data_IF_647549305026
#
_entry.id   IF_647549305026
#
_cell.length_a   1.000
_cell.length_b   1.000
_cell.length_c   1.000
_cell.angle_alpha   90.00
_cell.angle_beta   90.00
_cell.angle_gamma   90.00
#
_symmetry.space_group_name_H-M   'P 1'
#
loop_
_entity.id
_entity.type
_entity.pdbx_description
1 polymer ?
#
# COMPACT_ATOMS: atom_id res chain seq x y z
N UNK A 1 1.14 9.76 11.06
CA UNK A 1 -0.22 8.65 10.49
C UNK A 1 -0.86 8.81 9.00
N UNK A 2 -0.84 7.59 8.02
CA UNK A 2 -1.43 8.54 6.85
C UNK A 2 -2.13 7.16 6.74
N UNK A 3 -3.41 7.54 6.33
CA UNK A 3 -4.53 6.26 6.04
C UNK A 3 -4.35 6.27 4.50
N UNK A 4 -4.10 4.94 3.36
CA UNK A 4 -4.50 4.93 1.99
C UNK A 4 -5.63 3.90 1.87
N UNK A 5 -6.36 4.27 0.90
CA UNK A 5 -7.51 3.00 0.76
C UNK A 5 -7.13 2.44 -0.31
N UNK A 6 -7.04 0.85 -0.58
CA UNK A 6 -6.64 0.10 -2.16
C UNK A 6 -7.60 -0.88 -2.04
N UNK A 7 -8.43 -1.47 -2.54
CA UNK A 7 -8.87 -2.88 -3.18
C UNK A 7 -10.03 -2.86 -1.98
N UNK A 8 -10.50 -1.96 -1.74
CA UNK A 8 -11.47 -1.99 -0.20
C UNK A 8 -10.79 -2.11 1.18
N UNK A 9 -9.43 -2.32 1.03
CA UNK A 9 -9.13 -2.43 2.47
C UNK A 9 -8.03 -1.00 2.53
N UNK A 10 -8.28 -0.67 4.07
CA UNK A 10 -7.29 0.76 4.34
C UNK A 10 -5.96 -0.08 5.06
N UNK A 11 -5.32 0.71 4.83
CA UNK A 11 -3.57 0.85 5.13
C UNK A 11 -3.40 2.12 5.80
N UNK A 12 -2.52 1.60 7.20
CA UNK A 12 -2.34 3.16 8.14
C UNK A 12 -0.59 2.63 7.52
N UNK A 13 -0.04 4.01 7.24
CA UNK A 13 1.22 4.37 7.12
C UNK A 13 2.06 5.10 8.37
N UNK A 14 2.86 4.28 8.37
CA UNK A 14 3.41 5.11 9.76
C UNK A 14 4.87 5.21 9.67
N UNK A 15 5.82 6.24 10.01
CA UNK A 15 7.12 6.66 9.88
C UNK A 15 7.77 8.16 9.76
N UNK A 16 8.96 8.20 9.20
CA UNK A 16 9.35 9.15 8.82
C UNK A 16 9.50 9.71 7.29
N UNK A 17 9.16 9.14 6.69
CA UNK A 17 8.64 9.31 5.44
C UNK A 17 7.28 8.77 5.01
N UNK A 18 6.14 8.65 6.14
CA UNK A 18 4.78 8.57 5.24
C UNK A 18 4.16 9.29 4.94
N UNK A 19 4.28 10.35 4.44
CA UNK A 19 3.49 11.22 3.17
C UNK A 19 4.01 10.47 1.92
N UNK A 20 5.42 11.00 1.37
CA UNK A 20 5.70 9.91 0.40
C UNK A 20 5.42 8.60 0.28
N UNK A 21 5.53 7.92 1.33
CA UNK A 21 5.16 6.32 1.29
C UNK A 21 3.80 6.16 0.84
N UNK A 22 2.83 7.12 1.71
CA UNK A 22 1.21 6.93 1.39
C UNK A 22 0.96 7.10 -0.05
N UNK A 23 1.85 7.75 -0.66
CA UNK A 23 1.45 8.37 -1.93
C UNK A 23 1.99 7.55 -2.77
N UNK A 24 3.61 6.90 -2.42
CA UNK A 24 3.74 5.50 -3.59
C UNK A 24 2.59 3.80 -3.19
N UNK A 25 2.25 4.27 -2.24
CA UNK A 25 1.05 2.93 -1.52
C UNK A 25 -0.12 3.53 -2.74
N UNK A 26 -0.44 4.12 -2.78
CA UNK A 26 -1.54 4.84 -3.19
C UNK A 26 -1.74 4.54 -4.50
N UNK A 27 -0.90 4.79 -5.51
CA UNK A 27 -0.33 4.84 -6.64
C UNK A 27 -0.58 3.35 -7.11
N UNK A 28 0.67 2.73 -5.97
CA UNK A 28 0.45 1.27 -6.31
C UNK A 28 -0.54 0.27 -6.24
N UNK A 29 -1.14 0.46 -5.16
CA UNK A 29 -2.38 -0.31 -5.49
C UNK A 29 -3.42 0.37 -5.88
N UNK A 30 -3.59 1.34 -7.07
CA UNK A 30 -4.04 1.47 -7.66
C UNK A 30 -3.88 0.80 -9.19
N UNK A 31 -2.70 0.92 -9.59
CA UNK A 31 -2.12 0.13 -10.75
C UNK A 31 -2.81 -1.61 -10.43
N UNK A 32 -2.11 -2.16 -9.14
CA UNK A 32 -2.64 -3.61 -8.30
C UNK A 32 -4.13 -3.81 -9.49
N UNK A 33 -5.33 -2.55 -8.83
CA UNK A 33 -6.69 -2.50 -8.81
C UNK A 33 -6.91 -2.90 -10.38
N UNK A 34 -6.14 -1.76 -11.58
CA UNK A 34 -6.71 -1.79 -12.58
C UNK A 34 -6.37 -3.46 -13.93
N UNK A 35 -5.68 -3.89 -12.95
CA UNK A 35 -4.85 -5.36 -13.13
C UNK A 35 -6.42 -5.94 -12.80
N UNK A 36 -6.71 -6.66 -14.06
CA UNK A 36 -8.20 -7.62 -13.56
C UNK A 36 -7.64 -9.11 -14.13
N UNK A 37 -6.88 -9.62 -13.20
CA UNK A 37 -5.65 -10.91 -12.92
C UNK A 37 -6.13 -11.66 -11.77
N UNK A 38 -5.80 -12.92 -11.82
CA UNK A 38 -6.13 -13.99 -11.21
C UNK A 38 -4.81 -13.66 -9.59
N UNK A 39 -3.93 -12.78 -9.62
CA UNK A 39 -2.82 -12.27 -8.40
C UNK A 39 -2.57 -11.22 -8.24
N UNK A 40 -4.33 -10.65 -8.39
CA UNK A 40 -4.04 -9.15 -7.22
C UNK A 40 -3.59 -9.58 -6.05
N UNK A 41 -4.30 -10.41 -5.22
CA UNK A 41 -3.21 -10.73 -3.52
C UNK A 41 -1.65 -10.55 -3.82
N UNK A 42 -1.14 -11.23 -4.34
CA UNK A 42 0.57 -11.69 -4.55
C UNK A 42 1.00 -10.42 -4.67
N UNK A 43 0.30 -9.37 -6.29
CA UNK A 43 0.79 -8.27 -6.67
C UNK A 43 0.31 -6.66 -5.58
N UNK A 44 -0.11 -7.22 -4.34
CA UNK A 44 -0.52 -6.62 -2.77
C UNK A 44 0.20 -6.55 -2.24
N UNK A 45 0.93 -7.59 -1.88
CA UNK A 45 2.28 -7.68 -1.23
C UNK A 45 3.30 -7.09 -1.22
N UNK A 46 3.52 -7.45 -2.91
CA UNK A 46 4.52 -7.02 -3.53
C UNK A 46 5.11 -5.63 -3.35
N UNK A 47 3.88 -4.89 -3.61
CA UNK A 47 3.91 -3.48 -3.19
C UNK A 47 3.80 -2.86 -2.04
N UNK A 48 2.89 -3.85 -1.14
CA UNK A 48 3.27 -3.07 0.40
C UNK A 48 4.70 -3.46 0.90
N UNK A 49 5.15 -4.58 0.22
CA UNK A 49 6.78 -4.85 1.19
C UNK A 49 7.57 -3.71 -0.08
N UNK A 50 7.79 -3.30 -1.10
CA UNK A 50 8.43 -2.26 -2.23
C UNK A 50 8.25 -0.69 -0.97
N UNK A 51 7.05 -0.41 -0.31
CA UNK A 51 6.61 1.05 0.12
C UNK A 51 7.42 0.74 1.30
N UNK A 52 7.36 -0.70 1.85
CA UNK A 52 7.84 -0.32 3.84
C UNK A 52 9.60 -0.51 3.50
N UNK A 53 9.72 -1.37 2.44
CA UNK A 53 11.94 -1.43 2.36
C UNK A 53 11.97 -0.14 2.03
N UNK A 54 11.63 0.45 0.90
CA UNK A 54 11.91 1.93 0.09
C UNK A 54 12.03 3.09 1.06
N UNK A 55 10.80 2.83 1.82
CA UNK A 55 10.88 4.36 2.93
C UNK A 55 10.91 4.09 4.05
N UNK A 56 11.50 2.74 4.26
CA UNK A 56 11.57 2.57 5.80
C UNK A 56 10.36 2.63 6.65
N UNK A 57 9.03 2.41 6.50
CA UNK A 57 8.10 2.60 6.75
C UNK A 57 7.08 1.28 7.18
N UNK A 58 6.51 1.48 8.39
CA UNK A 58 5.75 0.44 8.85
C UNK A 58 4.65 0.71 7.72
N UNK A 59 3.75 -0.27 6.90
CA UNK A 59 2.76 -0.30 6.36
C UNK A 59 1.34 -1.33 7.50
N UNK A 60 0.08 -1.26 7.60
CA UNK A 60 -0.63 -2.19 8.52
C UNK A 60 -1.92 -2.10 7.71
N UNK A 61 -2.91 -3.05 7.48
CA UNK A 61 -4.14 -3.46 7.01
C UNK A 61 -5.04 -2.98 8.21
N UNK A 62 -5.85 -2.16 7.94
CA UNK A 62 -7.10 -2.28 8.96
C UNK A 62 -8.28 -2.06 8.45
N UNK A 63 -8.92 -3.24 8.56
CA UNK A 63 -10.32 -3.59 8.73
C UNK A 63 -11.31 -2.04 10.08
N UNK A 64 -12.15 -1.83 8.80
CA UNK A 64 -12.60 -0.69 9.24
C UNK A 64 -14.06 -1.09 9.55
#
# INVERSE_FOLDING_TARGET
>A
MKIVQGNGINYEVRGQQEEEAAFTLEEGLNQVSKRRNAYVDSNLDDVIEEVRSGYGVEVRAVLQ
#
